data_IF_619753436853
#
_entry.id   IF_619753436853
#
_cell.length_a   1.000
_cell.length_b   1.000
_cell.length_c   1.000
_cell.angle_alpha   90.00
_cell.angle_beta   90.00
_cell.angle_gamma   90.00
#
_symmetry.space_group_name_H-M   'P 1'
#
loop_
_entity.id
_entity.type
_entity.pdbx_description
1 polymer ?
#
# COMPACT_ATOMS: atom_id res chain seq x y z
N UNK A 1 11.43 23.26 2.08
CA UNK A 1 11.88 21.80 1.85
C UNK A 1 11.36 21.20 2.96
N UNK A 2 9.63 20.61 2.99
CA UNK A 2 9.36 19.77 4.05
C UNK A 2 10.02 18.92 3.72
N UNK A 3 11.18 18.70 4.72
CA UNK A 3 11.32 16.87 4.84
C UNK A 3 10.32 15.82 4.91
N UNK A 4 9.44 15.09 4.42
CA UNK A 4 8.54 14.18 4.94
C UNK A 4 9.49 12.58 5.21
N UNK A 5 9.47 13.09 6.31
CA UNK A 5 10.58 11.70 7.08
C UNK A 5 9.47 10.49 7.03
N UNK A 6 9.77 9.60 6.18
CA UNK A 6 8.87 8.31 5.79
C UNK A 6 8.14 7.67 7.26
N UNK A 7 7.21 7.65 7.50
CA UNK A 7 6.50 7.38 8.68
C UNK A 7 6.77 6.04 8.78
N UNK A 8 7.35 5.20 8.27
CA UNK A 8 7.47 3.63 7.74
C UNK A 8 8.64 3.37 7.43
N UNK A 9 9.10 2.25 8.21
CA UNK A 9 10.89 2.13 8.36
C UNK A 9 10.68 0.86 7.42
N UNK A 10 11.82 0.34 7.12
CA UNK A 10 12.58 -1.15 6.19
C UNK A 10 11.55 -2.41 6.98
N UNK A 11 11.20 -2.28 8.11
CA UNK A 11 11.01 -3.46 9.27
C UNK A 11 8.90 -3.69 8.45
N UNK A 12 8.39 -2.25 8.53
CA UNK A 12 6.93 -2.02 7.68
C UNK A 12 6.71 -2.51 6.68
N UNK A 13 8.14 -2.10 5.56
CA UNK A 13 8.09 -2.76 4.49
C UNK A 13 7.96 -4.19 4.33
N UNK A 14 9.26 -5.01 5.07
CA UNK A 14 8.93 -6.15 5.39
C UNK A 14 8.05 -6.97 5.90
N UNK A 15 7.15 -6.13 6.55
CA UNK A 15 5.86 -7.03 7.02
C UNK A 15 5.00 -6.75 6.34
N UNK A 16 4.52 -6.07 4.98
CA UNK A 16 3.60 -5.62 4.03
C UNK A 16 4.17 -6.86 3.01
N UNK A 17 5.33 -7.12 2.73
CA UNK A 17 5.46 -8.32 2.10
C UNK A 17 5.49 -9.56 2.38
N UNK A 18 5.78 -9.92 3.39
CA UNK A 18 5.21 -10.77 4.14
C UNK A 18 3.86 -11.62 3.95
N UNK A 19 2.95 -10.37 4.73
CA UNK A 19 1.59 -10.64 4.52
C UNK A 19 1.21 -11.12 3.16
N UNK A 20 1.55 -10.37 2.53
CA UNK A 20 1.15 -10.95 0.91
C UNK A 20 1.75 -11.96 0.46
N UNK A 21 2.84 -12.20 1.03
CA UNK A 21 3.35 -13.96 1.21
C UNK A 21 2.16 -15.13 1.70
N UNK A 22 1.98 -14.57 2.54
CA UNK A 22 0.85 -15.37 2.80
C UNK A 22 -0.60 -15.31 2.86
N UNK A 23 -0.54 -14.62 1.16
CA UNK A 23 -2.15 -14.71 0.27
C UNK A 23 -2.83 -13.90 1.12
N UNK A 24 -2.32 -12.52 1.59
CA UNK A 24 -3.14 -11.54 1.73
C UNK A 24 -3.31 -10.55 0.65
N UNK A 25 -4.29 -10.20 0.21
CA UNK A 25 -4.46 -9.26 -0.75
C UNK A 25 -4.01 -7.46 -0.08
N UNK A 26 -3.73 -6.78 -1.46
CA UNK A 26 -3.24 -5.52 -0.66
C UNK A 26 -4.21 -4.33 0.06
N UNK A 27 -5.85 -4.56 -0.57
CA UNK A 27 -6.95 -4.38 0.95
C UNK A 27 -6.52 -4.34 1.75
N UNK A 28 -6.52 -5.59 2.30
CA UNK A 28 -6.35 -6.23 3.36
C UNK A 28 -5.10 -5.77 4.42
N UNK A 29 -4.35 -5.51 3.51
CA UNK A 29 -3.09 -5.62 3.93
C UNK A 29 -3.24 -4.08 4.56
N UNK A 30 -3.24 -3.02 3.47
CA UNK A 30 -3.40 -1.56 4.14
C UNK A 30 -4.36 -1.38 5.15
N UNK A 31 -5.67 -2.40 5.17
CA UNK A 31 -6.20 -2.31 6.72
C UNK A 31 -5.75 -2.18 7.65
N UNK A 32 -4.51 -3.42 7.71
CA UNK A 32 -4.10 -3.79 8.65
C UNK A 32 -3.12 -2.59 9.18
N UNK A 33 -2.42 -2.17 8.18
CA UNK A 33 -1.45 -0.97 8.51
C UNK A 33 -2.38 0.26 9.11
N UNK A 34 -3.11 0.89 8.73
CA UNK A 34 -4.05 1.73 9.32
C UNK A 34 -3.97 1.16 10.67
N UNK A 35 -4.75 0.18 10.80
CA UNK A 35 -5.06 -0.17 12.38
C UNK A 35 -3.43 0.07 13.20
N UNK A 36 -2.24 -0.34 12.89
CA UNK A 36 -1.46 -0.25 13.54
C UNK A 36 -0.83 1.34 13.52
N UNK A 37 -0.88 2.02 12.36
CA UNK A 37 -0.83 3.02 11.78
C UNK A 37 -1.76 4.54 11.93
N UNK A 38 -2.87 4.85 13.05
CA UNK A 38 -3.62 5.20 12.88
C UNK A 38 -3.63 6.92 11.82
N UNK A 39 -2.46 7.31 12.06
CA UNK A 39 -1.93 8.43 11.71
C UNK A 39 -1.73 8.68 10.40
N UNK A 40 -1.60 7.09 9.72
CA UNK A 40 -0.72 7.30 8.41
C UNK A 40 -1.61 7.70 7.53
N UNK A 41 -0.61 8.81 6.50
CA UNK A 41 -1.74 9.25 5.34
C UNK A 41 -1.98 8.72 4.27
N UNK A 42 -2.66 9.12 3.09
CA UNK A 42 -2.06 8.15 1.75
C UNK A 42 -0.92 8.25 0.82
N UNK A 43 -0.12 9.49 1.44
CA UNK A 43 1.30 9.29 0.47
C UNK A 43 2.21 8.23 1.19
N UNK A 44 2.23 7.89 2.42
CA UNK A 44 2.62 7.41 3.68
C UNK A 44 2.17 5.98 3.31
N UNK A 45 0.99 5.42 2.70
CA UNK A 45 0.84 4.17 2.22
C UNK A 45 1.43 3.99 0.65
N UNK A 46 1.27 4.69 0.07
CA UNK A 46 1.77 4.97 -1.44
C UNK A 46 3.04 4.43 -1.38
N UNK A 47 3.86 5.23 -0.06
CA UNK A 47 5.52 4.90 -0.13
C UNK A 47 5.80 3.66 0.37
N UNK A 48 4.80 3.04 1.42
CA UNK A 48 5.09 1.80 1.88
C UNK A 48 5.22 0.98 1.16
N UNK A 49 3.95 1.02 0.11
CA UNK A 49 3.75 -0.28 -1.03
C UNK A 49 4.85 -0.18 -2.03
N UNK A 50 5.11 0.98 -2.45
CA UNK A 50 6.48 1.50 -3.45
C UNK A 50 7.77 0.81 -2.55
N UNK A 51 8.03 0.93 -1.34
CA UNK A 51 9.17 0.52 -0.99
C UNK A 51 8.94 -1.29 -0.52
N UNK A 52 7.64 -1.95 -0.13
CA UNK A 52 7.34 -2.94 -0.12
C UNK A 52 7.84 -4.08 -1.15
N UNK A 53 7.05 -3.55 -2.49
CA UNK A 53 7.51 -4.47 -3.62
C UNK A 53 7.98 -3.90 -4.67
N UNK A 54 9.08 -2.69 -4.61
CA UNK A 54 9.73 -1.94 -5.33
C UNK A 54 8.88 -1.25 -6.53
N UNK A 55 7.52 -0.86 -6.46
CA UNK A 55 6.55 -0.44 -7.31
C UNK A 55 6.80 0.89 -7.97
N UNK A 56 6.57 1.37 -8.78
CA UNK A 56 6.60 2.75 -9.41
C UNK A 56 5.83 3.17 -9.43
N UNK A 57 6.09 4.81 -8.89
CA UNK A 57 4.91 5.57 -8.59
C UNK A 57 3.57 5.25 -8.86
N UNK A 58 2.94 5.42 -10.86
CA UNK A 58 2.12 5.15 -11.20
C UNK A 58 1.40 3.93 -10.43
N UNK A 59 1.70 3.24 -10.47
CA UNK A 59 1.46 1.48 -9.94
C UNK A 59 0.27 1.48 -8.48
N UNK A 60 1.06 2.68 -7.54
CA UNK A 60 0.63 3.00 -5.91
C UNK A 60 -0.53 3.86 -6.33
N UNK A 61 -0.52 4.81 -7.52
CA UNK A 61 -1.48 6.02 -7.15
C UNK A 61 -3.31 6.32 -7.11
N UNK A 62 -3.75 4.73 -7.10
CA UNK A 62 -4.81 4.03 -7.49
C UNK A 62 -5.31 4.18 -5.78
N UNK A 63 -4.14 4.01 -4.77
CA UNK A 63 -4.10 3.81 -3.26
C UNK A 63 -4.89 5.63 -2.62
N UNK A 64 -4.53 6.55 -3.89
CA UNK A 64 -5.25 7.64 -3.72
C UNK A 64 -6.84 8.24 -4.15
N UNK A 65 -7.62 6.74 -4.88
CA UNK A 65 -8.96 7.28 -4.83
C UNK A 65 -9.39 5.97 -3.56
N UNK A 66 -8.58 5.24 -2.62
CA UNK A 66 -9.18 4.72 -1.83
C UNK A 66 -9.11 4.62 -0.41
N UNK A 67 -10.18 4.38 0.26
CA UNK A 67 -10.47 4.53 1.43
C UNK A 67 -11.04 3.29 2.39
N UNK A 68 -10.65 3.48 3.55
CA UNK A 68 -11.13 1.88 4.58
C UNK A 68 -12.26 1.83 4.86
N UNK A 69 -13.17 3.32 4.57
CA UNK A 69 -14.64 3.31 5.21
C UNK A 69 -15.71 3.23 3.84
N UNK A 70 -15.12 3.10 2.92
CA UNK A 70 -15.46 3.20 1.42
C UNK A 70 -16.42 4.70 1.40
N UNK A 71 -15.28 5.69 1.48
CA UNK A 71 -15.22 6.85 1.05
C UNK A 71 -14.79 7.51 -0.31
N UNK A 72 -13.85 6.25 -0.50
CA UNK A 72 -13.12 6.51 -1.76
C UNK A 72 -13.89 6.39 -2.79
N UNK A 73 -13.52 6.48 -4.32
CA UNK A 73 -13.76 6.43 -5.18
C UNK A 73 -13.32 4.47 -6.21
N UNK A 74 -12.47 4.08 -5.32
CA UNK A 74 -12.08 2.48 -5.15
C UNK A 74 -12.38 1.50 -4.72
N UNK A 75 -13.06 0.58 -4.72
CA UNK A 75 -14.00 -0.37 -3.75
C UNK A 75 -12.07 -1.76 -3.65
N UNK A 76 -12.35 -2.06 -2.71
CA UNK A 76 -11.07 -3.28 -2.06
C UNK A 76 -10.44 -3.89 -3.53
N UNK A 77 -11.58 -4.32 -4.02
CA UNK A 77 -11.90 -5.28 -5.39
C UNK A 77 -11.09 -4.71 -6.33
N UNK A 78 -11.13 -3.47 -6.82
CA UNK A 78 -10.90 -2.88 -7.72
C UNK A 78 -9.26 -1.88 -7.36
N UNK A 79 -9.12 -1.67 -5.91
CA UNK A 79 -7.65 -1.81 -5.30
C UNK A 79 -6.88 -2.58 -5.50
N UNK A 80 -7.58 -4.19 -5.43
CA UNK A 80 -6.53 -4.89 -5.44
C UNK A 80 -6.32 -5.45 -7.01
N UNK A 81 -6.84 -5.34 -7.59
CA UNK A 81 -6.60 -5.94 -8.87
C UNK A 81 -5.36 -4.98 -9.46
N UNK A 82 -5.52 -3.60 -9.59
CA UNK A 82 -4.79 -3.03 -9.72
C UNK A 82 -3.56 -2.89 -9.22
N UNK A 83 -3.23 -3.27 -7.54
CA UNK A 83 -2.29 -3.44 -7.28
C UNK A 83 -1.48 -4.68 -7.50
N UNK A 84 -2.64 -5.81 -7.02
CA UNK A 84 -1.57 -7.20 -7.76
C UNK A 84 -1.34 -7.37 -9.19
N UNK A 85 -1.72 -6.26 -10.11
CA UNK A 85 -1.21 -6.08 -11.57
C UNK A 85 0.24 -5.97 -11.27
N UNK A 86 0.03 -4.22 -10.55
CA UNK A 86 1.35 -4.13 -10.53
C UNK A 86 2.42 -4.61 -9.84
N UNK A 87 2.00 -5.10 -8.92
CA UNK A 87 3.43 -6.26 -7.92
C UNK A 87 3.90 -7.86 -8.98
N UNK A 88 2.89 -7.94 -10.01
CA UNK A 88 2.86 -9.03 -10.69
C UNK A 88 3.86 -8.67 -11.56
N UNK A 89 4.27 -6.87 -11.79
CA UNK A 89 4.50 -6.52 -13.43
C UNK A 89 6.25 -6.30 -13.03
N UNK A 90 6.39 -5.88 -11.61
CA UNK A 90 7.62 -5.58 -11.17
C UNK A 90 8.26 -7.03 -10.11
N UNK A 91 7.78 -7.83 -10.40
CA UNK A 91 8.06 -9.37 -9.95
C UNK A 91 9.37 -9.72 -11.14
N UNK A 92 10.32 -10.61 -10.68
CA UNK A 92 11.36 -11.31 -12.07
C UNK A 92 10.87 -12.15 -11.83
#
# INVERSE_FOLDING_TARGET
MNYHEPKFNEAAAALVASKYREGWVPSRILREMLILYPDASTLDLMELMQNAFNLPYPAVQCIGGWWIDGTGELSDTELDAFLIEGIANVSP
#
